data_IF_204497192385
#
_entry.id   IF_204497192385
#
_cell.length_a   1.000
_cell.length_b   1.000
_cell.length_c   1.000
_cell.angle_alpha   90.00
_cell.angle_beta   90.00
_cell.angle_gamma   90.00
#
_symmetry.space_group_name_H-M   'P 1'
#
loop_
_entity.id
_entity.type
_entity.pdbx_description
1 polymer ?
#
# COMPACT_ATOMS: atom_id res chain seq x y z
N UNK A 1 -1.22 -1.61 11.09
CA UNK A 1 -0.25 -0.49 10.39
C UNK A 1 1.07 -0.29 10.43
N UNK A 2 1.59 -0.48 11.38
CA UNK A 2 3.10 -0.47 11.54
C UNK A 2 4.05 -1.00 10.44
N UNK A 3 3.51 -2.56 10.10
CA UNK A 3 3.91 -3.41 9.21
C UNK A 3 3.35 -3.15 7.86
N UNK A 4 1.95 -2.28 7.74
CA UNK A 4 1.85 -2.36 6.26
C UNK A 4 2.69 -0.79 5.68
N UNK A 5 2.97 0.47 6.75
CA UNK A 5 3.78 1.18 6.43
C UNK A 5 5.11 0.88 5.98
N UNK A 6 5.59 -0.16 7.08
CA UNK A 6 6.83 -0.73 6.47
C UNK A 6 7.34 -0.96 4.68
N UNK A 7 6.11 -1.92 4.58
CA UNK A 7 5.82 -2.53 3.21
C UNK A 7 5.41 -1.27 1.97
N UNK A 8 4.74 -0.18 2.01
CA UNK A 8 4.28 0.47 1.25
C UNK A 8 2.99 -0.08 1.54
N UNK A 9 1.80 -0.65 1.70
CA UNK A 9 1.01 -0.88 2.05
C UNK A 9 -0.31 0.53 2.09
N UNK A 10 -1.25 0.71 1.35
CA UNK A 10 -2.21 1.32 1.79
C UNK A 10 -2.81 0.83 2.76
N UNK A 11 -4.00 1.56 3.68
CA UNK A 11 -4.39 1.15 4.77
C UNK A 11 -5.85 1.69 4.17
N UNK A 12 -7.12 0.89 4.38
CA UNK A 12 -8.31 1.78 4.24
C UNK A 12 -8.85 0.67 5.37
N UNK A 13 -9.12 1.82 6.69
CA UNK A 13 -9.83 1.70 7.79
C UNK A 13 -11.21 1.19 8.03
N UNK A 14 -11.68 0.66 8.95
CA UNK A 14 -13.24 0.62 8.71
C UNK A 14 -13.89 0.71 10.20
N UNK A 15 -14.33 1.26 10.77
CA UNK A 15 -14.81 1.47 12.39
C UNK A 15 -15.67 2.22 12.58
N UNK A 16 -16.23 2.74 13.96
CA UNK A 16 -17.25 3.37 14.03
C UNK A 16 -17.25 4.72 15.00
N UNK A 17 -17.98 4.86 15.77
CA UNK A 17 -17.87 6.67 16.08
C UNK A 17 -16.55 6.76 16.84
N UNK A 18 -16.54 6.17 17.92
CA UNK A 18 -15.39 5.90 18.71
C UNK A 18 -13.56 5.60 18.31
N UNK A 19 -13.75 5.53 16.96
CA UNK A 19 -12.56 4.68 16.21
C UNK A 19 -12.22 5.95 15.77
N UNK A 20 -12.40 7.19 15.58
CA UNK A 20 -11.76 8.61 15.07
C UNK A 20 -10.70 8.60 15.18
N UNK A 21 -9.90 7.78 15.93
CA UNK A 21 -8.65 8.15 16.49
C UNK A 21 -7.78 7.33 15.53
N UNK A 22 -8.42 6.26 15.94
CA UNK A 22 -7.93 5.15 14.79
C UNK A 22 -8.01 5.48 13.10
N UNK A 23 -9.13 5.88 12.92
CA UNK A 23 -9.70 6.65 11.31
C UNK A 23 -8.47 7.46 10.84
N UNK A 24 -8.00 8.84 11.59
CA UNK A 24 -6.68 9.36 11.22
C UNK A 24 -5.57 8.82 11.15
N UNK A 25 -5.08 7.32 11.72
CA UNK A 25 -4.10 6.91 11.32
C UNK A 25 -3.83 5.88 9.69
N UNK A 26 -5.13 5.90 9.33
CA UNK A 26 -5.43 5.15 7.99
C UNK A 26 -5.01 6.00 6.73
N UNK A 27 -4.92 5.56 5.78
CA UNK A 27 -5.04 6.14 4.49
C UNK A 27 -6.22 6.87 4.06
N UNK A 28 -7.12 6.24 4.49
CA UNK A 28 -8.86 6.72 4.14
C UNK A 28 -9.01 5.91 5.21
N UNK A 29 -10.70 6.35 5.41
CA UNK A 29 -11.75 5.23 6.61
C UNK A 29 -12.63 5.59 6.31
N UNK A 30 -13.53 4.40 6.70
CA UNK A 30 -15.19 4.41 6.89
C UNK A 30 -15.62 4.38 7.93
N UNK A 31 -15.69 5.78 8.94
CA UNK A 31 -16.18 5.59 10.18
C UNK A 31 -17.88 6.24 10.20
N UNK A 32 -18.85 4.66 10.49
CA UNK A 32 -19.79 4.73 10.84
C UNK A 32 -20.54 5.16 11.92
N UNK A 33 -21.34 6.10 11.75
CA UNK A 33 -21.77 7.59 13.12
C UNK A 33 -22.70 6.51 13.66
N UNK A 34 -22.25 5.58 14.58
CA UNK A 34 -23.07 4.82 15.14
C UNK A 34 -21.80 4.50 16.55
N UNK A 35 -22.44 4.08 17.55
CA UNK A 35 -21.92 4.07 19.11
C UNK A 35 -21.92 2.17 19.37
N UNK A 36 -23.12 1.94 18.68
CA UNK A 36 -23.79 0.37 18.68
C UNK A 36 -22.99 -0.28 17.62
N UNK A 37 -22.28 -1.52 18.73
CA UNK A 37 -21.34 -2.49 17.67
C UNK A 37 -22.52 -3.25 16.34
N UNK A 38 -23.03 -3.68 16.75
CA UNK A 38 -24.09 -4.12 15.95
C UNK A 38 -24.25 -3.89 14.81
N UNK A 39 -24.99 -2.51 14.96
CA UNK A 39 -25.13 -1.49 13.86
C UNK A 39 -23.89 -1.68 12.99
N UNK A 40 -22.75 -0.91 13.29
CA UNK A 40 -21.03 -0.59 12.76
C UNK A 40 -20.69 -1.77 12.06
N UNK A 41 -21.17 -3.19 12.77
CA UNK A 41 -20.90 -4.47 11.92
C UNK A 41 -21.57 -4.67 10.89
N UNK A 42 -22.98 -4.23 11.08
CA UNK A 42 -24.19 -4.74 9.74
C UNK A 42 -23.84 -3.67 8.51
N UNK A 43 -22.86 -2.44 8.89
CA UNK A 43 -22.08 -1.66 7.85
C UNK A 43 -21.29 -2.10 7.34
N UNK A 44 -20.48 -2.60 7.94
CA UNK A 44 -19.05 -3.08 7.66
C UNK A 44 -19.40 -3.81 6.98
N UNK A 45 -20.10 -4.84 6.88
CA UNK A 45 -20.74 -6.10 6.10
C UNK A 45 -21.09 -5.73 4.70
N UNK A 46 -21.81 -4.81 4.65
CA UNK A 46 -22.60 -3.79 3.65
C UNK A 46 -21.41 -3.18 3.09
N UNK A 47 -20.84 -2.30 2.97
CA UNK A 47 -19.41 -1.96 2.53
C UNK A 47 -18.73 -2.60 2.23
N UNK A 48 -18.45 -3.81 3.20
CA UNK A 48 -17.05 -5.49 2.42
C UNK A 48 -17.80 -5.94 1.23
N UNK A 49 -19.32 -5.79 0.93
CA UNK A 49 -19.89 -6.67 -0.05
C UNK A 49 -19.92 -5.84 -1.22
N UNK A 50 -19.99 -4.37 -0.68
CA UNK A 50 -19.95 -3.35 -2.21
C UNK A 50 -18.65 -3.11 -2.60
N UNK A 51 -17.46 -3.60 -1.83
CA UNK A 51 -16.06 -3.35 -1.73
C UNK A 51 -15.65 -4.79 -2.57
N UNK A 52 -16.15 -5.83 -2.39
CA UNK A 52 -16.07 -7.08 -3.11
C UNK A 52 -15.98 -7.38 -4.53
N UNK A 53 -17.84 -6.96 -4.39
CA UNK A 53 -18.59 -6.82 -6.00
C UNK A 53 -17.69 -5.39 -7.13
N UNK A 54 -17.29 -4.47 -6.47
CA UNK A 54 -16.32 -3.77 -7.25
C UNK A 54 -15.06 -4.08 -8.07
N UNK A 55 -14.23 -4.45 -6.78
CA UNK A 55 -12.99 -5.24 -7.36
C UNK A 55 -12.80 -6.32 -7.95
N UNK A 56 -14.35 -7.31 -8.01
CA UNK A 56 -14.73 -8.34 -8.92
C UNK A 56 -14.99 -7.86 -10.49
N UNK A 57 -15.92 -6.98 -10.59
CA UNK A 57 -16.01 -6.02 -11.87
C UNK A 57 -14.33 -5.71 -11.83
N UNK A 58 -13.88 -4.92 -11.74
CA UNK A 58 -12.40 -4.46 -12.08
C UNK A 58 -11.61 -5.43 -12.19
N UNK A 59 -11.32 -6.61 -11.51
CA UNK A 59 -10.86 -7.60 -12.13
C UNK A 59 -11.16 -8.20 -13.30
N UNK A 60 -12.52 -8.44 -13.50
CA UNK A 60 -13.19 -9.30 -14.09
C UNK A 60 -13.04 -8.26 -15.89
N UNK A 61 -13.11 -7.29 -15.33
CA UNK A 61 -12.42 -6.17 -16.95
C UNK A 61 -11.43 -6.89 -16.95
N UNK A 62 -10.78 -7.51 -17.89
CA UNK A 62 -9.80 -7.89 -18.61
C UNK A 62 -9.00 -6.39 -19.25
N UNK A 63 -7.88 -5.67 -18.51
CA UNK A 63 -6.78 -5.16 -19.05
C UNK A 63 -6.66 -5.28 -20.33
N UNK A 64 -6.72 -4.50 -21.32
CA UNK A 64 -5.96 -5.05 -22.79
C UNK A 64 -4.67 -5.07 -22.08
N UNK A 65 -3.69 -5.92 -23.11
CA UNK A 65 -2.55 -6.19 -22.99
C UNK A 65 -1.74 -4.75 -22.74
N UNK A 66 -1.60 -3.86 -22.68
CA UNK A 66 -0.69 -2.65 -22.74
C UNK A 66 -0.05 -2.39 -21.81
N UNK A 67 1.45 -2.80 -21.66
CA UNK A 67 2.28 -2.06 -21.37
C UNK A 67 2.51 -2.31 -20.00
N UNK A 68 3.19 -3.86 -19.53
CA UNK A 68 4.41 -4.27 -18.97
C UNK A 68 5.67 -3.38 -19.34
N UNK A 69 5.96 -1.73 -19.11
CA UNK A 69 6.79 -0.95 -19.22
C UNK A 69 7.72 -0.90 -17.64
N UNK A 70 7.99 -1.88 -17.42
CA UNK A 70 9.03 -2.43 -16.27
C UNK A 70 10.26 -1.43 -16.79
N UNK A 71 10.03 -0.43 -15.74
CA UNK A 71 11.70 0.77 -16.09
C UNK A 71 12.95 0.08 -15.69
N UNK A 72 13.55 -0.25 -16.70
CA UNK A 72 15.22 -1.00 -16.83
C UNK A 72 15.88 0.09 -15.96
N UNK A 73 15.26 -0.36 -14.45
CA UNK A 73 17.08 -0.33 -13.39
C UNK A 73 18.32 -0.99 -14.59
N UNK A 74 18.97 0.37 -15.17
CA UNK A 74 20.08 0.25 -15.48
C UNK A 74 20.86 -0.48 -14.32
N UNK A 75 21.45 -1.48 -14.88
CA UNK A 75 23.21 -2.04 -14.04
C UNK A 75 23.95 -0.92 -13.92
N UNK A 76 24.25 -0.35 -13.01
CA UNK A 76 24.94 0.70 -12.89
C UNK A 76 26.50 -0.41 -11.80
N UNK A 77 27.35 -1.41 -13.00
CA UNK A 77 28.54 -1.74 -12.00
C UNK A 77 29.12 -0.72 -10.96
N UNK A 78 29.83 -1.74 -10.15
CA UNK A 78 30.72 -0.94 -8.70
C UNK A 78 32.26 -1.10 -9.64
N UNK A 79 32.65 0.17 -9.91
CA UNK A 79 34.00 0.34 -10.25
C UNK A 79 34.89 0.05 -9.14
N UNK A 80 35.54 -1.13 -8.90
CA UNK A 80 36.42 -1.25 -8.32
C UNK A 80 38.00 -0.96 -8.67
N UNK A 81 38.51 0.52 -8.57
CA UNK A 81 40.12 0.78 -8.24
C UNK A 81 40.67 0.57 -6.98
N UNK A 82 41.56 -0.05 -6.49
CA UNK A 82 42.60 -0.59 -7.44
C UNK A 82 43.38 0.33 -6.96
N UNK A 83 44.20 -0.48 -5.72
CA UNK A 83 45.41 -0.07 -4.67
C UNK A 83 46.24 0.80 -5.54
N UNK A 84 46.89 1.96 -4.89
CA UNK A 84 47.31 3.08 -5.23
C UNK A 84 49.16 2.54 -5.31
N UNK A 85 49.86 2.64 -6.47
CA UNK A 85 51.37 2.14 -5.98
C UNK A 85 52.11 3.36 -5.37
N UNK A 86 53.03 2.97 -4.53
CA UNK A 86 53.87 3.63 -4.18
C UNK A 86 55.25 4.20 -5.12
N UNK A 87 55.41 5.36 -5.19
CA UNK A 87 56.54 6.06 -6.20
C UNK A 87 57.38 6.22 -5.13
N UNK A 88 58.70 5.47 -5.32
CA UNK A 88 59.63 6.05 -4.68
C UNK A 88 60.87 6.48 -5.41
N UNK A 89 61.70 7.60 -4.83
CA UNK A 89 63.15 8.19 -5.45
C UNK A 89 62.75 9.02 -6.41
N UNK A 90 63.46 10.55 -6.07
CA UNK A 90 64.67 10.83 -6.01
C UNK A 90 64.37 11.43 -5.24
#
# INVERSE_FOLDING_TARGET
MRAARARGVQVIGMTGEAGKAFARRCDAALVVPSLKTARIQEMHLLVGHILCERAEEIAGRRRPKQARRRPKRGRRRPKQAGRRPKRGRR
#
